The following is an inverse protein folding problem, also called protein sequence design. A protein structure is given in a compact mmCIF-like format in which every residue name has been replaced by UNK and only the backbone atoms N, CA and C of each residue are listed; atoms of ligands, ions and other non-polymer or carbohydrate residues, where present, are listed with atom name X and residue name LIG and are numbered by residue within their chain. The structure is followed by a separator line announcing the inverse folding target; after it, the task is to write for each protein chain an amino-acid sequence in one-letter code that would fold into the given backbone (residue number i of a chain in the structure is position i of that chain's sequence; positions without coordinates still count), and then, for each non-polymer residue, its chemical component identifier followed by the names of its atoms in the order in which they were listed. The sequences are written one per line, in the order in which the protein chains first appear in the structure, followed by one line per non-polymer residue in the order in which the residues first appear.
data_IF_808969173153
#
_entry.id   IF_808969173153
#
_cell.length_a   1.000
_cell.length_b   1.000
_cell.length_c   1.000
_cell.angle_alpha   90.00
_cell.angle_beta   90.00
_cell.angle_gamma   90.00
#
_symmetry.space_group_name_H-M   'P 1'
#
loop_
_entity.id
_entity.type
_entity.pdbx_description
1 polymer ?
#
# COMPACT_ATOMS: atom_id res chain seq x y z
N UNK A 1 -6.90 -8.60 17.12
CA UNK A 1 -7.62 -9.74 16.71
C UNK A 1 -8.23 -10.00 15.76
N UNK A 2 -8.80 -9.32 15.42
CA UNK A 2 -8.92 -8.82 13.46
C UNK A 2 -8.16 -9.56 12.85
N UNK A 3 -7.30 -8.80 12.75
CA UNK A 3 -5.64 -8.95 12.10
C UNK A 3 -5.86 -10.43 11.18
N UNK A 4 -5.99 -11.36 12.64
CA UNK A 4 -6.33 -12.82 12.20
C UNK A 4 -7.35 -13.85 11.59
N UNK A 5 -8.45 -13.27 11.87
CA UNK A 5 -10.04 -13.44 12.12
C UNK A 5 -10.05 -13.33 10.40
N UNK A 6 -9.90 -12.53 9.53
CA UNK A 6 -10.48 -12.34 8.12
C UNK A 6 -9.50 -13.04 7.46
N UNK A 7 -8.15 -13.45 7.53
CA UNK A 7 -7.25 -13.92 6.89
C UNK A 7 -7.85 -16.00 7.23
N UNK A 8 -8.17 -15.81 8.71
CA UNK A 8 -8.31 -17.36 8.38
C UNK A 8 -10.00 -17.69 7.86
N UNK A 9 -10.97 -16.89 7.91
CA UNK A 9 -12.10 -17.12 7.99
C UNK A 9 -12.06 -17.18 6.15
N UNK A 10 -11.37 -16.21 5.59
CA UNK A 10 -11.31 -16.68 3.93
C UNK A 10 -10.33 -17.29 3.51
N UNK A 11 -9.25 -18.07 4.28
CA UNK A 11 -8.77 -19.43 4.25
C UNK A 11 -9.51 -20.40 3.82
N UNK A 12 -10.54 -20.80 5.42
CA UNK A 12 -10.99 -21.61 5.43
C UNK A 12 -12.19 -21.86 4.27
N UNK A 13 -12.62 -20.74 4.41
CA UNK A 13 -14.29 -20.76 3.29
C UNK A 13 -13.31 -20.97 2.13
N UNK A 14 -12.62 -20.62 1.45
CA UNK A 14 -11.99 -21.05 0.15
C UNK A 14 -11.54 -22.40 0.27
N UNK A 15 -10.93 -23.16 1.00
CA UNK A 15 -10.13 -24.34 0.98
C UNK A 15 -11.92 -25.35 1.07
N UNK A 16 -13.00 -24.73 1.38
CA UNK A 16 -14.11 -25.87 1.75
C UNK A 16 -14.99 -25.60 0.57
N UNK A 17 -14.97 -24.40 0.19
CA UNK A 17 -15.25 -24.30 -1.67
C UNK A 17 -15.00 -25.27 -2.84
N UNK A 18 -13.95 -25.13 -2.50
CA UNK A 18 -12.92 -25.73 -3.40
C UNK A 18 -13.24 -27.46 -3.61
N UNK A 19 -12.93 -28.11 -2.06
CA UNK A 19 -13.28 -29.39 -1.55
C UNK A 19 -14.30 -29.69 -1.98
N UNK A 20 -15.12 -28.89 -1.56
CA UNK A 20 -16.83 -29.24 -1.58
C UNK A 20 -17.19 -29.21 -2.97
N UNK A 21 -16.83 -27.93 -4.05
CA UNK A 21 -17.01 -27.99 -5.56
C UNK A 21 -16.64 -29.70 -6.45
N UNK A 22 -15.10 -29.60 -5.69
CA UNK A 22 -14.43 -31.02 -6.14
C UNK A 22 -14.75 -32.16 -6.48
N UNK A 23 -15.48 -31.99 -5.06
CA UNK A 23 -16.02 -34.11 -4.33
C UNK A 23 -17.16 -33.95 -5.25
N UNK A 24 -18.03 -32.57 -5.17
CA UNK A 24 -19.40 -32.77 -5.94
C UNK A 24 -19.37 -33.22 -7.12
N UNK A 25 -18.18 -32.77 -8.36
CA UNK A 25 -17.65 -32.49 -9.66
C UNK A 25 -17.30 -34.21 -9.80
N UNK A 26 -16.45 -34.52 -8.78
CA UNK A 26 -16.37 -36.53 -9.06
C UNK A 26 -17.57 -37.14 -8.59
N UNK A 27 -18.42 -36.84 -7.98
CA UNK A 27 -19.32 -37.60 -6.98
C UNK A 27 -20.79 -37.67 -8.26
N UNK A 28 -20.61 -36.67 -9.05
CA UNK A 28 -21.91 -36.60 -9.87
C UNK A 28 -20.95 -37.29 -11.78
N UNK A 29 -19.72 -36.90 -11.34
CA UNK A 29 -18.97 -38.10 -12.59
C UNK A 29 -19.10 -39.67 -12.38
N UNK A 30 -19.55 -40.41 -11.43
CA UNK A 30 -19.31 -41.40 -10.73
C UNK A 30 -17.54 -42.02 -10.42
N UNK A 31 -17.33 -41.11 -10.41
CA UNK A 31 -15.83 -41.51 -10.05
C UNK A 31 -15.46 -41.70 -8.78
N UNK A 32 -14.85 -42.84 -8.02
CA UNK A 32 -14.34 -43.21 -6.83
C UNK A 32 -13.78 -41.71 -5.83
N UNK A 33 -14.62 -41.41 -4.74
CA UNK A 33 -13.79 -40.44 -3.81
C UNK A 33 -12.55 -40.28 -3.31
N UNK A 34 -11.71 -39.91 -3.64
CA UNK A 34 -10.38 -39.23 -3.37
C UNK A 34 -10.00 -38.32 -2.35
N UNK A 35 -9.11 -37.93 -2.34
CA UNK A 35 -8.42 -36.23 -1.82
C UNK A 35 -8.07 -35.46 -2.13
N UNK A 36 -8.35 -35.26 -3.65
CA UNK A 36 -7.70 -34.85 -4.68
C UNK A 36 -8.36 -33.12 -3.99
N UNK A 37 -9.60 -33.28 -3.61
CA UNK A 37 -10.34 -31.81 -3.45
C UNK A 37 -9.86 -31.23 -2.24
N UNK A 38 -9.53 -32.09 -1.32
CA UNK A 38 -8.66 -31.58 0.19
C UNK A 38 -7.99 -31.23 -0.24
N UNK A 39 -6.56 -31.65 -0.82
CA UNK A 39 -5.25 -31.14 -0.83
C UNK A 39 -5.45 -29.57 -1.72
N UNK A 40 -6.20 -29.86 -2.46
CA UNK A 40 -6.25 -28.02 -3.24
C UNK A 40 -6.63 -27.39 -2.64
N UNK A 41 -7.54 -27.93 -1.70
CA UNK A 41 -8.18 -26.90 -1.33
C UNK A 41 -7.26 -26.17 0.13
N UNK A 42 -7.01 -27.58 0.62
CA UNK A 42 -6.10 -26.56 1.99
C UNK A 42 -4.85 -25.64 1.58
N UNK A 43 -4.50 -26.35 0.16
CA UNK A 43 -3.00 -25.77 -0.49
C UNK A 43 -3.48 -23.93 -0.91
N UNK A 44 -4.65 -23.57 -1.45
CA UNK A 44 -5.58 -22.60 -1.68
C UNK A 44 -6.15 -21.54 -1.26
N UNK A 45 -6.26 -22.38 0.40
CA UNK A 45 -6.88 -21.71 1.52
C UNK A 45 -5.53 -21.08 1.95
N UNK A 46 -4.61 -21.58 2.26
CA UNK A 46 -3.54 -21.42 2.69
C UNK A 46 -2.54 -20.15 2.09
N UNK A 47 -3.10 -19.97 1.02
CA UNK A 47 -2.81 -18.89 -0.18
C UNK A 47 -3.28 -17.99 0.00
N UNK A 48 -4.91 -18.16 0.23
CA UNK A 48 -5.46 -16.75 0.42
C UNK A 48 -5.90 -16.60 1.73
N UNK A 49 -5.32 -17.22 2.81
CA UNK A 49 -5.11 -16.34 4.64
C UNK A 49 -4.09 -15.45 3.97
N UNK A 50 -3.07 -16.56 3.74
CA UNK A 50 -1.54 -15.71 3.44
C UNK A 50 -1.97 -14.40 2.76
N UNK A 51 -2.55 -13.81 1.89
CA UNK A 51 -2.62 -12.67 0.72
C UNK A 51 -3.47 -11.78 1.96
N UNK A 52 -4.31 -12.50 2.66
CA UNK A 52 -5.61 -11.37 3.54
C UNK A 52 -4.66 -11.00 4.64
N UNK A 53 -3.96 -12.15 5.33
CA UNK A 53 -2.79 -11.63 6.27
C UNK A 53 -1.95 -10.57 6.06
N UNK A 54 -1.28 -10.65 4.73
CA UNK A 54 -0.32 -9.48 4.39
C UNK A 54 -1.21 -8.41 4.28
N UNK A 55 -2.51 -8.07 3.83
CA UNK A 55 -3.33 -7.01 3.41
C UNK A 55 -3.84 -6.59 4.83
N UNK A 56 -3.77 -7.11 5.90
CA UNK A 56 -4.30 -7.28 7.26
C UNK A 56 -3.91 -5.74 7.90
N UNK A 57 -3.12 -4.98 7.33
CA UNK A 57 -1.95 -3.44 7.71
C UNK A 57 -3.08 -2.40 7.03
N UNK A 58 -3.75 -2.90 5.80
CA UNK A 58 -4.71 -1.79 5.49
C UNK A 58 -5.90 -1.02 6.20
N UNK A 59 -5.51 0.37 5.78
CA UNK A 59 -6.57 1.09 6.42
C UNK A 59 -7.76 1.73 5.74
N UNK A 60 -8.64 2.06 5.71
CA UNK A 60 -9.77 2.89 5.10
C UNK A 60 -9.13 4.53 4.48
N UNK A 61 -9.26 4.59 3.21
CA UNK A 61 -8.06 5.72 2.96
C UNK A 61 -9.00 6.40 1.51
N UNK A 62 -9.47 7.68 1.62
CA UNK A 62 -10.39 8.48 1.08
C UNK A 62 -9.62 8.54 -0.41
N UNK A 63 -10.41 8.75 -1.49
CA UNK A 63 -9.70 9.48 -2.55
C UNK A 63 -9.68 10.98 -1.86
N UNK A 64 -8.85 11.88 -2.40
CA UNK A 64 -8.86 13.06 -2.71
C UNK A 64 -9.95 13.06 -3.90
N UNK A 65 -10.70 14.29 -3.58
CA UNK A 65 -11.81 15.24 -4.89
C UNK A 65 -11.03 15.64 -6.02
N UNK A 66 -11.63 15.87 -6.68
CA UNK A 66 -11.02 16.43 -8.22
C UNK A 66 -10.49 18.04 -7.91
N UNK A 67 -11.34 18.58 -7.29
CA UNK A 67 -10.53 19.92 -6.94
C UNK A 67 -9.05 19.64 -6.23
N UNK A 68 -9.36 19.45 -5.13
CA UNK A 68 -7.77 18.46 -4.43
C UNK A 68 -6.81 17.91 -5.49
N UNK A 69 -7.03 17.37 -6.59
CA UNK A 69 -6.22 16.51 -7.29
C UNK A 69 -5.68 17.18 -8.22
N UNK A 70 -6.59 18.70 -8.53
CA UNK A 70 -6.25 19.45 -9.35
C UNK A 70 -5.52 20.56 -9.19
N UNK A 71 -5.26 20.84 -7.72
CA UNK A 71 -4.59 21.75 -7.01
C UNK A 71 -3.27 21.38 -6.92
N UNK A 72 -3.16 19.75 -6.49
CA UNK A 72 -2.11 19.02 -6.63
C UNK A 72 -1.29 18.86 -7.94
N UNK A 73 -2.24 18.85 -8.93
CA UNK A 73 -1.53 18.72 -9.92
C UNK A 73 -0.73 19.72 -10.55
N UNK A 74 -1.38 20.93 -10.52
CA UNK A 74 -1.05 22.56 -10.45
C UNK A 74 0.81 22.63 -9.84
N UNK A 75 0.87 21.57 -9.03
CA UNK A 75 1.91 21.95 -8.75
C UNK A 75 2.66 22.92 -8.19
N UNK A 76 1.56 24.00 -7.35
CA UNK A 76 1.55 25.05 -6.60
C UNK A 76 1.12 24.91 -5.58
N UNK A 77 3.06 25.17 -4.53
CA UNK A 77 2.75 25.20 -3.09
C UNK A 77 1.54 26.63 -2.13
N UNK A 78 1.22 25.81 -1.17
CA UNK A 78 0.38 27.18 -0.61
C UNK A 78 1.56 27.84 -0.27
N UNK A 79 0.89 29.31 -0.04
CA UNK A 79 2.19 30.45 0.89
C UNK A 79 2.76 30.14 2.04
N UNK A 80 3.80 30.26 2.38
CA UNK A 80 4.39 29.71 3.51
C UNK A 80 4.54 28.42 3.60
N UNK A 81 4.42 27.51 2.97
CA UNK A 81 4.61 26.15 3.25
C UNK A 81 5.49 25.46 1.96
N UNK A 82 6.34 24.74 1.90
CA UNK A 82 6.29 23.69 1.28
C UNK A 82 5.35 22.70 0.65
N UNK A 83 5.08 21.83 -1.11
CA UNK A 83 4.04 21.10 -1.06
C UNK A 83 5.12 19.38 -1.10
N UNK A 84 4.66 19.01 -0.55
CA UNK A 84 5.33 17.36 -0.20
C UNK A 84 4.73 16.33 -1.10
N UNK A 85 5.21 16.04 -2.16
CA UNK A 85 4.56 14.73 -3.53
C UNK A 85 5.12 13.53 -2.34
N UNK A 86 3.98 12.56 -2.28
CA UNK A 86 4.30 11.11 -1.71
C UNK A 86 3.38 10.35 -3.34
N UNK A 87 5.12 9.48 -3.97
CA UNK A 87 4.52 9.04 -4.92
C UNK A 87 4.53 7.49 -4.99
N UNK A 88 3.97 6.68 -4.74
CA UNK A 88 4.04 5.36 -4.19
C UNK A 88 3.85 4.74 -6.07
N UNK A 89 4.73 3.88 -6.15
CA UNK A 89 4.91 3.07 -7.82
C UNK A 89 5.24 1.57 -7.31
N UNK A 90 5.28 0.86 -8.02
CA UNK A 90 5.62 -0.62 -8.15
C UNK A 90 4.89 -1.88 -8.10
N UNK A 91 4.97 -2.50 -8.13
CA UNK A 91 4.43 -3.96 -8.64
C UNK A 91 4.18 -4.81 -7.55
N UNK A 92 5.38 -4.92 -6.74
CA UNK A 92 5.39 -5.79 -5.23
C UNK A 92 4.78 -4.96 -4.50
N UNK A 93 4.07 -5.99 -3.74
CA UNK A 93 3.16 -5.35 -2.54
C UNK A 93 2.00 -4.33 -2.58
N UNK A 94 1.66 -4.20 -4.47
CA UNK A 94 0.89 -3.44 -4.86
C UNK A 94 -0.30 -2.91 -3.88
N UNK A 95 -0.90 -4.01 -3.56
CA UNK A 95 -2.01 -4.43 -3.24
C UNK A 95 -2.27 -3.91 -1.24
N UNK A 96 -0.95 -3.54 -0.88
CA UNK A 96 -0.53 -3.56 0.50
C UNK A 96 -0.32 -1.95 0.72
N UNK A 97 -1.22 -1.68 1.65
CA UNK A 97 -1.28 -0.06 1.81
C UNK A 97 0.45 0.35 2.70
N UNK A 98 1.59 0.87 1.88
CA UNK A 98 2.51 1.75 2.98
C UNK A 98 2.17 2.91 3.74
N UNK A 99 2.23 2.87 4.99
CA UNK A 99 2.15 4.00 6.36
C UNK A 99 2.82 5.13 5.58
N UNK A 100 2.83 6.25 5.85
CA UNK A 100 4.08 7.34 5.34
C UNK A 100 3.39 8.32 6.56
N UNK A 101 5.03 8.87 6.89
CA UNK A 101 4.80 9.10 8.02
C UNK A 101 5.62 10.63 8.10
N UNK A 102 4.94 11.91 8.56
CA UNK A 102 6.30 13.20 8.77
C UNK A 102 6.69 13.16 9.33
N UNK A 103 7.87 13.13 10.62
CA UNK A 103 7.91 13.83 12.05
C UNK A 103 7.45 13.07 12.69
N UNK A 104 6.89 11.79 12.60
CA UNK A 104 6.66 10.94 13.56
C UNK A 104 5.07 10.82 13.28
N UNK A 105 3.93 11.83 12.84
CA UNK A 105 2.95 11.56 12.04
C UNK A 105 2.33 11.03 11.27
N UNK A 106 1.36 9.99 10.91
CA UNK A 106 1.14 9.78 10.06
C UNK A 106 0.13 10.70 9.12
N UNK A 107 0.49 10.94 7.74
CA UNK A 107 0.25 11.43 6.72
C UNK A 107 -0.96 11.05 5.83
N UNK A 108 -0.56 9.73 5.37
CA UNK A 108 -1.04 9.11 4.76
C UNK A 108 -0.67 7.89 4.14
N UNK A 109 -1.82 6.37 4.07
CA UNK A 109 -1.04 5.09 3.78
C UNK A 109 -1.90 4.77 2.05
N UNK A 110 -0.99 4.44 1.42
CA UNK A 110 -1.02 4.44 -0.20
C UNK A 110 -0.41 3.08 -0.25
N UNK A 111 -1.69 2.67 -1.41
CA UNK A 111 -1.67 1.73 -2.11
C UNK A 111 -0.76 2.18 -3.65
N UNK A 112 -0.57 1.30 -4.30
CA UNK A 112 0.23 1.39 -5.55
C UNK A 112 -0.53 1.07 -6.81
N UNK A 113 -0.47 2.09 -8.16
CA UNK A 113 0.00 3.62 -8.02
C UNK A 113 -0.96 4.65 -7.33
N UNK A 114 -0.49 5.23 -6.38
CA UNK A 114 -1.50 6.40 -5.97
C UNK A 114 0.06 7.48 -5.21
N UNK A 115 -0.91 8.68 -5.24
CA UNK A 115 0.15 9.57 -4.67
C UNK A 115 -0.54 10.09 -3.48
N UNK A 116 -0.25 10.97 -2.83
CA UNK A 116 -0.92 11.88 -1.85
C UNK A 116 0.18 13.03 -1.96
N UNK A 117 -0.48 14.60 -1.58
CA UNK A 117 0.56 15.86 -1.48
C UNK A 117 -0.06 15.93 0.21
N UNK A 118 0.93 16.65 0.53
CA UNK A 118 0.79 17.45 2.15
C UNK A 118 1.35 18.23 1.86
N UNK A 119 1.35 19.27 3.03
CA UNK A 119 1.71 20.82 3.43
C UNK A 119 2.67 20.75 4.04
N UNK A 120 3.95 21.11 3.97
CA UNK A 120 4.60 20.70 4.92
C UNK A 120 5.26 22.37 5.50
N UNK A 121 5.30 22.60 6.27
CA UNK A 121 6.48 24.08 7.23
C UNK A 121 7.88 23.70 6.41
N UNK A 122 8.45 25.29 6.08
CA UNK A 122 10.30 24.87 5.87
C UNK A 122 10.77 24.71 6.82
N UNK A 123 11.99 23.80 6.45
CA UNK A 123 12.69 23.62 7.43
C UNK A 123 13.22 22.28 7.17
N UNK A 124 13.79 21.15 8.68
CA UNK A 124 14.41 19.71 8.44
C UNK A 124 12.86 19.06 9.00
N UNK A 125 13.17 17.56 8.17
CA UNK A 125 12.16 16.92 8.63
C UNK A 125 12.94 15.74 7.92
N UNK A 126 11.71 14.60 8.61
CA UNK A 126 11.91 13.18 8.65
C UNK A 126 10.63 12.62 7.82
N UNK A 127 10.81 11.40 6.47
CA UNK A 127 10.04 10.77 5.98
C UNK A 127 10.13 9.25 6.59
N UNK A 128 9.02 8.41 7.23
CA UNK A 128 9.25 7.18 7.35
C UNK A 128 8.00 6.73 6.56
N UNK A 129 8.47 5.67 5.90
CA UNK A 129 7.83 4.55 5.25
C UNK A 129 7.78 3.24 5.64
N UNK A 130 6.39 2.37 5.64
CA UNK A 130 6.22 1.29 6.32
C UNK A 130 5.07 0.58 6.15
N UNK A 131 5.17 -1.11 6.16
CA UNK A 131 4.17 -1.17 6.32
C UNK A 131 3.34 -2.20 7.36
N UNK A 132 2.25 -2.17 7.66
CA UNK A 132 1.23 -2.76 8.31
C UNK A 132 1.13 -4.51 8.04
N UNK A 133 0.33 -5.31 8.93
CA UNK A 133 0.18 -6.86 8.54
C UNK A 133 1.11 -7.53 8.97
N UNK A 134 0.70 -8.62 8.00
CA UNK A 134 1.81 -9.76 7.57
C UNK A 134 3.09 -8.93 7.01
N UNK A 135 2.91 -7.46 6.59
CA UNK A 135 4.24 -7.37 5.70
C UNK A 135 4.82 -6.16 6.32
N UNK A 136 4.34 -5.99 8.00
CA UNK A 136 5.04 -5.35 8.46
C UNK A 136 6.59 -6.41 8.78
N UNK A 137 6.48 -7.89 9.14
CA UNK A 137 7.30 -8.20 9.41
C UNK A 137 8.52 -9.27 8.39
N UNK A 138 8.17 -8.61 7.46
CA UNK A 138 8.68 -8.94 6.49
C UNK A 138 9.45 -8.16 5.33
N UNK A 139 9.17 -6.57 5.74
CA UNK A 139 9.66 -5.12 4.86
C UNK A 139 10.66 -4.78 5.99
N UNK A 140 11.53 -3.77 5.69
CA UNK A 140 12.35 -3.36 6.69
C UNK A 140 11.52 -1.54 6.59
N UNK A 141 11.43 -1.21 7.15
CA UNK A 141 10.80 0.38 7.62
C UNK A 141 12.21 0.98 7.22
N UNK A 142 11.70 2.07 6.21
CA UNK A 142 12.89 3.10 5.81
C UNK A 142 12.55 4.40 6.43
N UNK A 143 13.50 5.49 6.85
CA UNK A 143 13.58 6.91 7.22
C UNK A 143 14.35 7.21 6.18
N UNK A 144 13.92 8.84 5.68
CA UNK A 144 14.98 9.57 5.05
C UNK A 144 14.81 10.82 5.52
N UNK A 145 15.75 11.70 6.31
CA UNK A 145 15.89 13.13 6.19
C UNK A 145 16.02 13.88 5.26
N UNK A 146 14.85 14.82 5.20
CA UNK A 146 14.84 15.73 3.89
C UNK A 146 15.10 17.37 4.59
N UNK A 147 15.49 18.28 3.63
CA UNK A 147 15.25 19.78 4.02
C UNK A 147 14.40 20.64 2.88
N UNK A 148 13.32 21.43 3.10
CA UNK A 148 12.24 21.95 1.95
C UNK A 148 12.49 23.76 2.71
N UNK A 149 12.58 24.47 1.39
CA UNK A 149 12.20 25.82 1.27
C UNK A 149 11.01 26.23 1.61
N UNK A 150 10.63 27.75 1.50
CA UNK A 150 9.53 28.02 1.35
C UNK A 150 8.90 28.18 0.12
N UNK A 151 7.97 27.72 -0.52
CA UNK A 151 7.53 27.57 -1.31
C UNK A 151 7.91 26.36 -2.98
N UNK A 152 9.11 25.50 -1.98
CA UNK A 152 9.38 24.01 -2.38
C UNK A 152 8.23 23.40 -2.59
N UNK A 153 8.65 22.66 -3.88
CA UNK A 153 7.99 21.02 -4.18
C UNK A 153 9.17 20.19 -4.15
N UNK A 154 8.07 19.30 -2.64
CA UNK A 154 9.53 18.01 -2.40
C UNK A 154 8.52 17.35 -3.16
N UNK A 155 9.73 16.03 -3.98
CA UNK A 155 8.48 15.25 -4.38
C UNK A 155 9.39 13.54 -3.94
N UNK A 156 9.26 12.83 -3.31
CA UNK A 156 9.53 11.82 -2.51
C UNK A 156 8.88 10.02 -3.92
N UNK A 157 9.12 9.38 -4.34
CA UNK A 157 9.51 8.32 -5.00
C UNK A 157 9.34 7.22 -3.94
N UNK A 158 8.48 6.24 -3.72
CA UNK A 158 8.12 5.19 -2.59
C UNK A 158 8.14 3.79 -3.62
N UNK A 159 8.91 2.87 -3.42
CA UNK A 159 8.38 1.99 -3.92
C UNK A 159 9.59 0.45 -2.87
N UNK A 160 8.69 -0.69 -3.14
CA UNK A 160 9.21 -1.93 -2.45
C UNK A 160 10.44 -2.77 -3.17
N UNK A 161 11.23 -2.84 -2.71
CA UNK A 161 12.42 -3.32 -3.56
C UNK A 161 12.50 -4.87 -3.24
N UNK A 162 13.45 -5.87 -3.57
CA UNK A 162 13.20 -7.37 -3.12
C UNK A 162 14.44 -7.07 -2.53
N UNK A 163 14.52 -7.93 -1.41
CA UNK A 163 15.61 -8.46 -0.37
C UNK A 163 15.70 -9.77 -0.44
N UNK A 164 16.78 -10.12 0.40
CA UNK A 164 17.07 -11.70 0.79
C UNK A 164 16.95 -12.32 1.91
N UNK A 165 16.61 -11.34 2.83
CA UNK A 165 16.06 -11.09 4.09
C UNK A 165 14.61 -10.87 4.71
N UNK A 166 14.50 -9.50 4.17
CA UNK A 166 13.00 -8.57 4.52
C UNK A 166 13.72 -7.35 3.25
N UNK A 167 12.37 -7.56 2.48
CA UNK A 167 12.23 -6.53 1.13
C UNK A 167 12.54 -4.41 1.77
N UNK A 168 13.44 -4.37 1.06
CA UNK A 168 13.93 -3.37 2.21
C UNK A 168 12.80 -2.19 1.09
N UNK A 169 12.24 -0.83 1.66
CA UNK A 169 11.30 0.16 1.05
C UNK A 169 12.35 1.65 0.88
N UNK A 170 12.29 1.43 -0.61
CA UNK A 170 12.96 2.56 -0.89
C UNK A 170 12.26 3.80 -1.09
N UNK A 171 12.59 4.95 -0.45
CA UNK A 171 12.45 6.54 -0.76
C UNK A 171 13.28 7.44 -1.55
N UNK A 172 13.11 7.47 -2.83
CA UNK A 172 13.73 8.58 -3.45
C UNK A 172 13.24 9.81 -4.03
N UNK A 173 14.35 10.77 -3.67
CA UNK A 173 14.04 12.01 -4.22
C UNK A 173 13.94 12.22 -5.63
N UNK A 174 12.65 12.53 -6.40
CA UNK A 174 12.74 12.79 -7.66
C UNK A 174 12.49 14.53 -7.91
N UNK A 175 12.46 14.62 -9.20
CA UNK A 175 11.64 16.23 -9.96
C UNK A 175 10.36 16.57 -10.06
N UNK A 176 9.78 17.68 -9.77
CA UNK A 176 8.23 17.43 -10.15
C UNK A 176 7.84 16.99 -11.73
N UNK A 177 9.30 17.39 -12.20
CA UNK A 177 8.98 17.38 -13.81
C UNK A 177 8.95 15.89 -13.65
N UNK A 178 9.65 15.20 -13.55
CA UNK A 178 9.93 13.45 -13.75
C UNK A 178 8.57 12.89 -13.51
N UNK A 179 7.64 13.56 -12.75
CA UNK A 179 6.39 12.65 -11.84
C UNK A 179 5.30 13.45 -12.82
N UNK A 180 5.27 14.79 -13.46
CA UNK A 180 4.11 15.20 -13.63
C UNK A 180 3.17 14.52 -14.58
N UNK A 181 3.58 14.30 -15.50
CA UNK A 181 2.83 13.20 -16.24
C UNK A 181 1.98 11.93 -15.51
N UNK A 182 3.16 11.38 -14.63
CA UNK A 182 2.71 10.13 -14.14
C UNK A 182 1.33 10.34 -13.16
N UNK A 183 1.67 11.67 -12.41
CA UNK A 183 0.42 11.81 -11.45
C UNK A 183 -1.04 12.21 -12.22
N UNK A 184 -0.69 12.40 -12.99
CA UNK A 184 -2.39 12.83 -13.83
C UNK A 184 -3.10 11.51 -14.27
N UNK A 185 -2.15 10.54 -14.44
CA UNK A 185 -3.13 9.10 -14.53
C UNK A 185 -3.24 8.30 -12.98
N UNK A 186 -2.33 9.11 -12.11
CA UNK A 186 -2.67 7.97 -11.02
C UNK A 186 -3.81 8.31 -10.00
N UNK A 187 -4.27 7.60 -8.80
CA UNK A 187 -5.24 8.07 -8.07
C UNK A 187 -4.90 8.71 -7.00
N UNK A 188 -5.33 9.91 -6.57
CA UNK A 188 -4.76 10.75 -5.98
C UNK A 188 -5.31 10.60 -4.24
N UNK A 189 -4.63 10.21 -3.42
CA UNK A 189 -4.96 9.57 -1.91
C UNK A 189 -5.34 11.00 -1.34
N UNK A 190 -6.36 11.12 -0.30
CA UNK A 190 -6.61 12.23 0.38
C UNK A 190 -5.50 12.39 1.80
N UNK A 191 -4.57 12.93 1.92
CA UNK A 191 -4.08 13.42 3.23
C UNK A 191 -4.45 12.87 4.49
N UNK A 192 -4.47 12.44 5.82
CA UNK A 192 -4.65 11.70 6.93
C UNK A 192 -4.66 13.29 7.57
N UNK A 193 -3.81 14.15 7.43
CA UNK A 193 -3.64 15.77 8.03
C UNK A 193 -3.24 16.33 6.83
N UNK A 194 -3.86 17.68 6.99
CA UNK A 194 -4.01 18.70 5.86
C UNK A 194 -2.26 19.42 5.45
N UNK A 195 -1.60 19.48 6.94
CA UNK A 195 -0.28 20.39 6.86
C UNK A 195 0.57 19.15 8.14
N UNK A 196 2.31 19.76 7.77
CA UNK A 196 2.58 19.02 8.87
C UNK A 196 3.63 20.21 9.73
#
# INVERSE_FOLDING_TARGET
MQKFIIPLVAGFATAFAINFLMSFASAAAGEKGDNTGLYVGIAMGAIVALIFFNLSGNRSTAAAGAEAKQRALAFTPTPGKAALYLVRTGFVGKLAGMNLAVDGREVAQLRSPRFARVDVAPGAHTLRASFGGGLAGQTKASELAFTCADSEIVVMKLSMGMGVVQNPLKIERSSADAVRGELAGMQMTAPDVAAV
#
